data_IF_687482514364
#
_entry.id   IF_687482514364
#
_cell.length_a   1.000
_cell.length_b   1.000
_cell.length_c   1.000
_cell.angle_alpha   90.00
_cell.angle_beta   90.00
_cell.angle_gamma   90.00
#
_symmetry.space_group_name_H-M   'P 1'
#
loop_
_entity.id
_entity.type
_entity.pdbx_description
1 polymer ?
#
# COMPACT_ATOMS: atom_id res chain seq x y z
N UNK A 1 -5.16 22.50 1.12
CA UNK A 1 -4.82 21.02 0.58
C UNK A 1 -5.86 20.31 0.98
N UNK A 2 -6.59 19.96 0.47
CA UNK A 2 -7.29 18.45 0.44
C UNK A 2 -6.46 17.13 0.03
N UNK A 3 -6.38 16.22 0.95
CA UNK A 3 -5.49 14.93 1.17
C UNK A 3 -6.33 14.47 -0.05
N UNK A 4 -6.54 14.20 -1.38
CA UNK A 4 -7.08 13.45 -2.05
C UNK A 4 -6.25 12.08 -2.40
N UNK A 5 -6.81 10.86 -1.12
CA UNK A 5 -5.83 9.63 -1.57
C UNK A 5 -5.96 9.27 -3.16
N UNK A 6 -4.98 8.46 -3.04
CA UNK A 6 -4.63 7.85 -4.35
C UNK A 6 -6.07 7.24 -5.00
N UNK A 7 -5.83 7.13 -6.69
CA UNK A 7 -6.97 6.03 -7.15
C UNK A 7 -6.96 4.90 -6.74
N UNK A 8 -7.34 4.49 -5.47
CA UNK A 8 -7.12 2.95 -5.01
C UNK A 8 -7.14 1.70 -5.79
N UNK A 9 -8.21 1.55 -6.90
CA UNK A 9 -8.45 0.59 -8.06
C UNK A 9 -7.35 0.80 -8.77
N UNK A 10 -6.51 1.27 -9.19
CA UNK A 10 -4.94 2.05 -10.40
C UNK A 10 -3.64 1.28 -9.42
N UNK A 11 -3.68 1.67 -8.20
CA UNK A 11 -2.83 1.43 -7.07
C UNK A 11 -2.92 0.02 -6.87
N UNK A 12 -3.89 -0.89 -6.86
CA UNK A 12 -4.14 -2.28 -6.55
C UNK A 12 -4.27 -3.12 -8.17
N UNK A 13 -4.62 -2.43 -9.15
CA UNK A 13 -4.75 -2.86 -10.45
C UNK A 13 -6.30 -4.01 -10.28
N UNK A 14 -7.30 -3.22 -9.70
CA UNK A 14 -8.29 -4.55 -9.71
C UNK A 14 -8.95 -4.47 -10.83
N UNK A 15 -9.77 -5.78 -11.37
CA UNK A 15 -10.04 -5.87 -12.78
C UNK A 15 -11.54 -4.95 -12.63
N UNK A 16 -11.88 -5.12 -14.40
CA UNK A 16 -12.69 -4.10 -14.74
C UNK A 16 -13.98 -4.65 -14.37
N UNK A 17 -13.96 -6.24 -14.01
CA UNK A 17 -15.31 -6.72 -13.20
C UNK A 17 -16.00 -6.99 -11.74
N UNK A 18 -14.67 -6.37 -11.27
CA UNK A 18 -14.32 -6.28 -9.63
C UNK A 18 -14.52 -4.89 -9.56
N UNK A 19 -15.24 -5.11 -7.61
CA UNK A 19 -15.82 -3.78 -7.32
C UNK A 19 -14.64 -3.77 -5.67
N UNK A 20 -14.17 -2.51 -5.91
CA UNK A 20 -13.59 -2.33 -4.52
C UNK A 20 -14.10 -1.33 -3.49
N UNK A 21 -13.89 -1.89 -2.11
CA UNK A 21 -15.06 -1.01 -1.42
C UNK A 21 -14.21 -0.56 -0.27
N UNK A 22 -13.99 0.48 0.39
CA UNK A 22 -13.73 0.94 1.33
C UNK A 22 -14.30 0.56 2.57
N UNK A 23 -13.55 -0.54 3.53
CA UNK A 23 -14.12 -0.81 4.64
C UNK A 23 -13.98 0.22 5.96
N UNK A 24 -13.30 0.65 6.13
CA UNK A 24 -12.48 1.41 7.10
C UNK A 24 -11.29 2.36 7.18
N UNK A 25 -11.14 2.85 7.88
CA UNK A 25 -9.60 3.97 7.98
C UNK A 25 -9.44 4.02 9.71
N UNK A 26 -8.16 3.69 9.94
CA UNK A 26 -7.73 4.24 10.93
C UNK A 26 -6.25 4.90 11.20
N UNK A 27 -6.66 6.47 12.21
CA UNK A 27 -5.74 7.28 11.90
C UNK A 27 -5.19 7.45 13.63
N UNK A 28 -3.68 7.32 13.59
CA UNK A 28 -2.82 7.03 15.04
C UNK A 28 -2.32 8.17 14.77
N UNK A 29 -2.33 9.34 16.29
CA UNK A 29 -1.26 10.82 16.43
C UNK A 29 -0.58 9.89 17.59
N UNK A 30 0.15 11.09 17.85
CA UNK A 30 1.28 10.93 18.82
C UNK A 30 2.97 10.63 18.15
N UNK A 31 3.88 10.03 18.85
CA UNK A 31 5.20 9.94 18.21
C UNK A 31 5.04 9.03 17.01
N UNK A 32 4.51 7.66 17.14
CA UNK A 32 4.52 7.27 15.96
C UNK A 32 2.67 7.49 15.11
N UNK A 33 2.47 8.19 13.94
CA UNK A 33 1.54 8.87 13.79
C UNK A 33 1.37 8.29 12.55
N UNK A 34 -0.06 8.53 11.64
CA UNK A 34 -0.45 8.18 10.18
C UNK A 34 -1.40 7.46 10.27
N UNK A 35 -2.26 6.79 8.92
CA UNK A 35 -3.54 6.67 8.53
C UNK A 35 -2.90 5.20 7.83
N UNK A 36 -4.23 4.42 7.91
CA UNK A 36 -3.90 3.32 7.47
C UNK A 36 -5.78 3.13 6.82
N UNK A 37 -5.94 3.05 5.23
CA UNK A 37 -7.20 2.05 4.80
C UNK A 37 -7.19 1.00 4.08
N UNK A 38 -8.77 0.39 4.76
CA UNK A 38 -8.66 -1.00 4.69
C UNK A 38 -9.64 -1.28 3.12
N UNK A 39 -9.56 -2.20 2.21
CA UNK A 39 -10.53 -2.20 1.42
C UNK A 39 -10.47 -3.69 1.09
N UNK A 40 -11.71 -4.24 0.57
CA UNK A 40 -12.53 -5.60 0.67
C UNK A 40 -12.84 -5.04 -1.35
N UNK A 41 -11.91 -6.41 -2.09
CA UNK A 41 -12.16 -7.10 -3.48
C UNK A 41 -13.27 -7.84 -3.53
N UNK A 42 -14.52 -7.80 -4.25
CA UNK A 42 -15.32 -8.64 -4.63
C UNK A 42 -15.44 -8.80 -5.97
N UNK A 43 -15.41 -10.10 -6.79
CA UNK A 43 -15.95 -10.53 -8.14
C UNK A 43 -17.09 -10.02 -8.48
N UNK A 44 -17.35 -10.17 -9.47
CA UNK A 44 -18.54 -10.23 -10.45
C UNK A 44 -19.92 -10.90 -10.22
N UNK A 45 -19.75 -12.13 -9.27
CA UNK A 45 -20.72 -12.59 -8.32
C UNK A 45 -20.98 -12.03 -7.20
N UNK A 46 -20.08 -11.04 -6.65
CA UNK A 46 -20.41 -9.98 -5.29
C UNK A 46 -19.60 -11.31 -4.19
N UNK A 47 -19.03 -12.51 -4.18
CA UNK A 47 -17.70 -12.96 -3.71
C UNK A 47 -16.47 -12.31 -3.05
N UNK A 48 -16.12 -12.40 -2.20
CA UNK A 48 -15.01 -11.49 -1.75
C UNK A 48 -13.74 -12.66 -1.72
N UNK A 49 -13.03 -11.63 -2.60
CA UNK A 49 -11.56 -12.90 -3.37
C UNK A 49 -10.12 -12.26 -2.61
N UNK A 50 -10.32 -10.55 -2.18
CA UNK A 50 -9.33 -10.09 -1.61
C UNK A 50 -9.60 -8.66 -0.52
N UNK A 51 -8.64 -8.61 0.65
CA UNK A 51 -8.86 -7.77 1.25
C UNK A 51 -7.43 -6.70 0.78
N UNK A 52 -6.94 -5.80 1.22
CA UNK A 52 -5.96 -4.63 0.55
C UNK A 52 -6.28 -4.04 2.14
N UNK A 53 -4.85 -3.56 2.78
CA UNK A 53 -4.28 -2.42 3.45
C UNK A 53 -3.46 -1.43 3.13
N UNK A 54 -3.57 -0.18 2.61
CA UNK A 54 -3.09 0.99 2.85
C UNK A 54 -2.53 1.32 3.57
N UNK A 55 -1.57 1.82 3.85
CA UNK A 55 -0.57 2.80 4.93
C UNK A 55 0.08 3.43 4.42
N UNK A 56 0.06 5.09 5.55
CA UNK A 56 1.09 6.30 5.48
C UNK A 56 1.10 6.52 6.79
N UNK A 57 2.71 5.89 7.31
CA UNK A 57 2.66 6.11 8.57
C UNK A 57 4.40 6.36 8.96
N UNK A 58 4.51 7.07 10.34
CA UNK A 58 5.81 7.42 10.82
C UNK A 58 5.74 6.01 11.91
N UNK A 59 6.78 5.68 12.44
CA UNK A 59 7.15 4.96 13.45
C UNK A 59 7.82 5.72 14.42
N UNK A 60 7.65 4.84 16.13
CA UNK A 60 8.37 5.76 16.72
C UNK A 60 9.62 5.90 16.89
N UNK A 61 10.64 4.97 15.57
CA UNK A 61 12.08 5.52 15.75
C UNK A 61 11.70 6.92 14.45
N UNK A 62 10.68 7.55 14.53
CA UNK A 62 10.81 8.21 13.14
C UNK A 62 11.25 8.45 11.56
N UNK A 63 10.53 6.35 11.61
CA UNK A 63 11.67 5.67 10.45
C UNK A 63 9.89 6.12 9.44
N UNK A 64 9.62 6.69 8.26
CA UNK A 64 8.58 6.79 7.46
C UNK A 64 8.17 6.09 6.54
N UNK A 65 7.21 5.09 6.06
CA UNK A 65 6.95 4.60 5.28
C UNK A 65 5.55 4.73 4.25
N UNK A 66 5.38 4.56 3.56
CA UNK A 66 3.88 4.20 2.53
C UNK A 66 4.10 3.13 1.76
N UNK A 67 2.56 2.62 1.67
CA UNK A 67 2.12 1.42 0.81
C UNK A 67 1.35 0.52 1.06
N UNK A 68 1.29 -0.85 0.54
CA UNK A 68 0.02 -1.20 0.40
C UNK A 68 0.52 -2.36 0.66
N UNK A 69 -0.62 -3.66 1.10
CA UNK A 69 -0.75 -5.49 1.11
C UNK A 69 -1.80 -5.73 0.76
N UNK A 70 -1.86 -6.84 -0.14
CA UNK A 70 -2.79 -7.77 -0.49
C UNK A 70 -2.90 -9.33 0.21
N UNK A 71 -4.29 -9.43 1.02
CA UNK A 71 -4.23 -10.78 1.43
C UNK A 71 -5.79 -11.08 0.64
N UNK A 72 -5.49 -12.31 0.52
CA UNK A 72 -6.96 -13.44 0.32
C UNK A 72 -7.84 -13.40 0.94
N UNK A 73 -8.75 -14.05 0.71
CA UNK A 73 -10.07 -14.58 0.99
C UNK A 73 -9.65 -15.03 2.66
N UNK A 74 -8.78 -16.06 2.35
CA UNK A 74 -8.37 -16.83 3.69
C UNK A 74 -7.59 -16.20 4.44
N UNK A 75 -7.15 -14.78 4.03
CA UNK A 75 -6.24 -13.93 5.06
C UNK A 75 -4.47 -13.74 5.28
N UNK A 76 -4.50 -15.31 3.69
CA UNK A 76 -2.93 -15.41 3.81
C UNK A 76 -2.06 -14.28 2.87
N UNK A 77 -0.98 -13.57 3.30
CA UNK A 77 -0.38 -12.20 2.57
C UNK A 77 -0.06 -13.02 0.98
N UNK A 78 -1.02 -12.37 -0.10
CA UNK A 78 -0.43 -12.47 -1.76
C UNK A 78 0.50 -11.22 -1.83
N UNK A 79 0.42 -10.40 -1.45
CA UNK A 79 1.70 -8.91 -2.26
C UNK A 79 1.44 -7.95 -1.32
N UNK A 80 2.96 -7.35 -1.30
CA UNK A 80 2.97 -6.34 -0.63
C UNK A 80 3.94 -5.36 -1.22
N UNK A 81 3.86 -4.06 -1.14
CA UNK A 81 4.46 -3.00 -1.67
C UNK A 81 4.92 -1.74 -0.49
N UNK A 82 5.96 -0.95 -0.33
CA UNK A 82 6.38 -0.35 0.51
C UNK A 82 7.58 0.59 -0.31
N UNK A 83 7.08 1.39 0.67
CA UNK A 83 8.28 2.92 0.21
C UNK A 83 9.01 3.46 1.54
N UNK A 84 10.02 3.54 1.77
CA UNK A 84 11.02 3.96 2.74
C UNK A 84 10.66 5.55 2.91
N UNK A 85 9.63 6.36 2.47
CA UNK A 85 8.79 7.61 2.98
C UNK A 85 7.67 7.77 2.70
N UNK A 86 6.45 8.77 3.65
CA UNK A 86 5.66 9.24 3.32
C UNK A 86 5.03 9.64 2.04
N UNK A 87 3.45 9.18 1.80
CA UNK A 87 3.22 9.33 0.61
C UNK A 87 3.13 10.66 0.21
N UNK A 88 3.13 11.66 0.81
CA UNK A 88 3.59 13.42 0.44
C UNK A 88 4.91 13.60 0.20
N UNK A 89 5.75 13.24 0.57
CA UNK A 89 6.93 13.00 0.57
C UNK A 89 7.49 12.48 -0.90
N UNK A 90 6.76 11.26 -1.18
CA UNK A 90 7.34 10.51 -2.38
C UNK A 90 6.51 11.30 -3.55
N UNK A 91 5.10 12.01 -3.77
CA UNK A 91 4.87 12.49 -4.27
C UNK A 91 5.50 14.16 -4.82
N UNK A 92 5.91 14.47 -4.06
CA UNK A 92 7.22 15.35 -3.74
C UNK A 92 8.47 15.20 -4.82
N UNK A 93 8.86 14.32 -4.52
CA UNK A 93 10.37 13.46 -4.90
C UNK A 93 10.07 12.90 -6.24
N UNK A 94 9.00 12.42 -7.05
CA UNK A 94 8.59 11.88 -8.21
C UNK A 94 8.05 13.56 -9.44
N UNK A 95 7.83 13.98 -8.60
CA UNK A 95 7.04 15.49 -9.42
C UNK A 95 5.95 15.04 -9.88
N UNK A 96 5.59 14.51 -9.48
CA UNK A 96 3.51 14.03 -10.06
C UNK A 96 2.91 12.98 -9.30
N UNK A 97 1.72 12.65 -8.83
CA UNK A 97 0.92 11.81 -8.53
C UNK A 97 1.46 10.63 -8.73
N UNK A 98 1.05 10.37 -10.18
CA UNK A 98 0.72 9.32 -11.06
C UNK A 98 2.35 8.77 -11.39
N UNK A 99 3.63 9.56 -11.20
CA UNK A 99 5.02 8.82 -11.42
C UNK A 99 4.87 8.43 -9.65
N UNK A 100 4.16 8.57 -8.62
CA UNK A 100 4.45 8.52 -7.51
C UNK A 100 3.76 7.11 -7.40
N UNK A 101 2.23 6.78 -7.86
CA UNK A 101 1.23 5.42 -7.88
C UNK A 101 2.39 4.65 -8.48
N UNK A 102 3.74 4.69 -9.61
CA UNK A 102 4.00 3.60 -9.93
C UNK A 102 4.92 3.53 -9.75
N UNK A 103 6.13 4.63 -8.13
CA UNK A 103 6.88 4.20 -7.96
C UNK A 103 6.22 3.21 -6.86
N UNK A 104 5.24 3.13 -5.77
CA UNK A 104 4.14 2.45 -4.66
C UNK A 104 4.01 0.82 -5.42
N UNK A 105 3.84 0.66 -7.06
CA UNK A 105 3.43 -0.15 -7.80
C UNK A 105 4.63 -1.15 -7.97
N UNK A 106 5.78 -0.57 -8.18
CA UNK A 106 6.99 -1.08 -8.41
C UNK A 106 7.18 -2.00 -7.66
N UNK A 107 7.48 -3.33 -7.95
CA UNK A 107 8.30 -4.26 -6.90
C UNK A 107 9.71 -3.86 -6.38
N UNK A 108 9.90 -3.69 -5.30
CA UNK A 108 11.11 -3.57 -4.55
C UNK A 108 11.92 -4.52 -5.33
N UNK A 109 13.25 -4.17 -6.04
CA UNK A 109 14.00 -5.59 -6.37
C UNK A 109 14.60 -6.28 -5.30
N UNK A 110 14.39 -7.54 -5.14
CA UNK A 110 14.56 -8.58 -3.86
C UNK A 110 15.70 -7.93 -3.27
N UNK A 111 15.45 -7.54 -1.94
CA UNK A 111 16.24 -7.18 -1.40
C UNK A 111 17.47 -8.39 -1.12
N UNK A 112 18.95 -8.15 -1.61
CA UNK A 112 19.90 -9.38 -1.54
C UNK A 112 19.65 -10.34 -0.61
N UNK A 113 19.52 -11.69 -0.85
CA UNK A 113 20.22 -12.54 0.25
C UNK A 113 21.30 -12.34 -0.03
N UNK A 114 21.63 -12.46 1.68
CA UNK A 114 23.01 -12.84 2.27
C UNK A 114 23.68 -13.56 1.48
N UNK A 115 24.56 -13.39 0.69
CA UNK A 115 25.65 -14.46 0.19
C UNK A 115 26.28 -15.05 1.13
N UNK A 116 25.79 -16.23 1.86
CA UNK A 116 25.78 -17.05 2.28
C UNK A 116 27.92 -17.33 1.32
N UNK A 117 28.70 -17.10 1.73
CA UNK A 117 29.75 -17.95 1.66
C UNK A 117 30.24 -18.58 2.41
N UNK A 118 29.83 -19.95 2.06
CA UNK A 118 30.66 -20.86 2.28
C UNK A 118 31.60 -21.06 2.16
N UNK A 119 32.96 -20.66 3.18
CA UNK A 119 34.15 -21.82 2.85
C UNK A 119 34.74 -21.78 4.60
#
# INVERSE_FOLDING_TARGET
MLFEPPVFETIFRIPVHHRLVITSSRSRGGRAHGVRWFHDEYDGTGALVARYETYDETDEGGRSRCGWRKVDAAGRLVAKREVGMRWAALVAAQSSRRAAERAVQATEPPMHAPRGLAA
#
